data_IF_710383810802
#
_entry.id   IF_710383810802
#
_cell.length_a   1.000
_cell.length_b   1.000
_cell.length_c   1.000
_cell.angle_alpha   90.00
_cell.angle_beta   90.00
_cell.angle_gamma   90.00
#
_symmetry.space_group_name_H-M   'P 1'
#
loop_
_entity.id
_entity.type
_entity.pdbx_description
1 polymer ?
#
# COMPACT_ATOMS: atom_id res chain seq x y z
N UNK A 1 -11.19 -22.64 8.58
CA UNK A 1 -12.58 -22.29 8.17
C UNK A 1 -12.46 -22.13 6.69
N UNK A 2 -11.55 -22.10 5.52
CA UNK A 2 -11.65 -21.70 4.56
C UNK A 2 -11.52 -23.66 3.62
N UNK A 3 -10.72 -24.53 4.55
CA UNK A 3 -10.52 -25.69 3.84
C UNK A 3 -11.63 -25.98 3.18
N UNK A 4 -12.72 -26.30 3.84
CA UNK A 4 -13.88 -26.82 2.80
C UNK A 4 -14.03 -26.62 1.61
N UNK A 5 -14.07 -24.65 1.35
CA UNK A 5 -14.16 -24.33 0.09
C UNK A 5 -12.92 -24.99 -1.06
N UNK A 6 -11.68 -24.65 0.04
CA UNK A 6 -10.88 -25.21 -1.03
C UNK A 6 -10.53 -26.57 -1.51
N UNK A 7 -11.31 -27.72 -0.51
CA UNK A 7 -11.39 -29.26 -1.20
C UNK A 7 -12.52 -28.68 -2.34
N UNK A 8 -13.53 -27.97 -2.36
CA UNK A 8 -14.77 -28.21 -3.24
C UNK A 8 -14.13 -27.96 -4.56
N UNK A 9 -13.63 -26.72 -4.48
CA UNK A 9 -12.66 -25.75 -5.83
C UNK A 9 -11.58 -26.61 -6.31
N UNK A 10 -11.09 -27.52 -5.79
CA UNK A 10 -10.10 -28.64 -6.24
C UNK A 10 -10.34 -29.78 -7.35
N UNK A 11 -11.99 -30.05 -6.32
CA UNK A 11 -12.48 -31.25 -7.03
C UNK A 11 -13.28 -30.64 -8.59
N UNK A 12 -14.46 -29.53 -8.29
CA UNK A 12 -14.56 -28.70 -9.26
C UNK A 12 -14.87 -27.55 -9.05
N UNK A 13 -15.56 -26.72 -10.31
CA UNK A 13 -15.46 -25.31 -10.41
C UNK A 13 -16.54 -24.75 -9.53
N UNK A 14 -16.01 -23.80 -8.91
CA UNK A 14 -16.70 -23.38 -7.54
C UNK A 14 -18.33 -22.56 -8.31
N UNK A 15 -19.38 -22.56 -7.63
CA UNK A 15 -20.23 -22.15 -8.23
C UNK A 15 -20.59 -21.12 -6.96
N UNK A 16 -22.12 -20.64 -7.51
CA UNK A 16 -21.89 -19.00 -6.44
C UNK A 16 -22.80 -19.86 -5.13
N UNK A 17 -23.37 -20.72 -5.14
CA UNK A 17 -24.21 -21.52 -3.81
C UNK A 17 -23.09 -21.82 -3.26
N UNK A 18 -21.79 -22.07 -3.71
CA UNK A 18 -20.79 -23.07 -2.73
C UNK A 18 -20.22 -21.37 -1.81
N UNK A 19 -20.56 -20.29 -2.01
CA UNK A 19 -19.75 -19.32 -1.97
C UNK A 19 -20.64 -19.00 -0.12
N UNK A 20 -19.75 -18.51 1.26
CA UNK A 20 -20.74 -18.53 2.15
C UNK A 20 -21.53 -17.38 2.09
N UNK A 21 -22.58 -16.62 2.76
CA UNK A 21 -23.19 -15.37 2.96
C UNK A 21 -21.75 -14.97 4.11
N UNK A 22 -22.35 -13.52 3.81
CA UNK A 22 -21.53 -12.44 5.12
C UNK A 22 -21.96 -12.61 6.50
N UNK A 23 -21.53 -12.10 6.89
CA UNK A 23 -21.78 -12.35 8.44
C UNK A 23 -22.72 -10.71 8.26
N UNK A 24 -23.72 -11.24 9.31
CA UNK A 24 -24.56 -9.75 9.42
C UNK A 24 -23.87 -8.59 9.98
N UNK A 25 -22.56 -8.44 10.65
CA UNK A 25 -21.86 -6.95 10.28
C UNK A 25 -21.05 -6.64 9.23
N UNK A 26 -20.91 -6.97 8.72
CA UNK A 26 -20.93 -6.87 7.13
C UNK A 26 -21.55 -6.43 5.84
N UNK A 27 -23.15 -6.65 6.38
CA UNK A 27 -24.02 -6.30 5.35
C UNK A 27 -23.63 -5.00 4.94
N UNK A 28 -24.61 -4.51 3.71
CA UNK A 28 -24.31 -3.32 3.53
C UNK A 28 -25.15 -2.50 3.89
N UNK A 29 -26.45 -2.87 4.29
CA UNK A 29 -27.42 -1.91 5.41
C UNK A 29 -26.59 -1.07 6.49
N UNK A 30 -26.31 -2.22 7.19
CA UNK A 30 -25.70 -1.73 8.59
C UNK A 30 -24.59 -1.21 8.39
N UNK A 31 -23.30 -1.54 7.54
CA UNK A 31 -22.78 -0.39 7.45
C UNK A 31 -22.96 0.94 6.51
N UNK A 32 -23.45 0.84 5.88
CA UNK A 32 -23.80 2.50 4.93
C UNK A 32 -24.85 3.04 5.99
N UNK A 33 -25.59 2.57 7.03
CA UNK A 33 -26.24 3.37 7.88
C UNK A 33 -25.56 4.18 8.64
N UNK A 34 -24.66 3.23 9.50
CA UNK A 34 -23.46 3.43 10.45
C UNK A 34 -22.69 4.61 9.46
N UNK A 35 -22.35 4.58 8.88
CA UNK A 35 -21.33 5.64 8.14
C UNK A 35 -21.94 7.30 7.69
N UNK A 36 -23.65 6.72 7.24
CA UNK A 36 -24.60 7.90 6.78
C UNK A 36 -24.98 8.60 8.34
N UNK A 37 -25.12 7.66 9.56
CA UNK A 37 -25.27 8.06 10.78
C UNK A 37 -24.23 9.26 10.94
N UNK A 38 -23.00 8.47 10.81
CA UNK A 38 -21.98 9.57 10.81
C UNK A 38 -22.00 10.80 10.17
N UNK A 39 -21.88 10.48 8.81
CA UNK A 39 -22.07 11.75 7.71
C UNK A 39 -23.15 12.71 8.19
N UNK A 40 -24.25 12.59 8.60
CA UNK A 40 -25.75 13.56 9.00
C UNK A 40 -25.25 13.79 10.64
N UNK A 41 -24.35 13.98 11.03
CA UNK A 41 -23.73 14.23 12.66
C UNK A 41 -22.61 15.41 12.10
N UNK A 42 -21.97 14.99 11.28
CA UNK A 42 -20.97 15.90 10.30
C UNK A 42 -21.62 17.39 9.67
N UNK A 43 -22.87 16.86 8.56
CA UNK A 43 -23.35 18.55 8.40
C UNK A 43 -23.98 19.09 8.97
N UNK A 44 -24.44 18.38 10.55
CA UNK A 44 -25.19 19.17 11.39
C UNK A 44 -24.16 20.21 11.99
N UNK A 45 -22.97 19.41 12.37
CA UNK A 45 -22.14 19.98 13.07
C UNK A 45 -21.16 21.15 12.24
N UNK A 46 -21.34 20.85 10.87
CA UNK A 46 -20.75 22.20 9.88
C UNK A 46 -21.59 23.02 9.68
N UNK A 47 -23.19 22.86 9.63
CA UNK A 47 -23.78 24.45 9.92
C UNK A 47 -23.64 25.06 11.49
N UNK A 48 -23.40 24.15 12.24
CA UNK A 48 -23.09 24.78 13.23
C UNK A 48 -21.79 25.77 13.67
N UNK A 49 -20.99 24.86 12.88
CA UNK A 49 -19.78 26.07 12.84
C UNK A 49 -19.33 26.50 11.94
N UNK A 50 -20.27 27.29 11.02
CA UNK A 50 -20.30 27.82 9.54
C UNK A 50 -19.25 27.66 8.45
N UNK A 51 -19.32 25.95 8.75
CA UNK A 51 -17.95 25.51 7.68
C UNK A 51 -18.44 24.45 6.57
N UNK A 52 -18.18 24.06 6.09
CA UNK A 52 -18.11 23.29 4.62
C UNK A 52 -18.19 21.48 5.83
N UNK A 53 -19.47 20.58 5.36
CA UNK A 53 -18.85 19.30 5.80
C UNK A 53 -17.94 18.84 5.25
N UNK A 54 -17.29 18.10 5.72
CA UNK A 54 -16.18 17.14 5.48
C UNK A 54 -16.59 15.42 5.29
N UNK A 55 -16.34 14.88 4.21
CA UNK A 55 -16.73 13.37 4.49
C UNK A 55 -15.64 12.49 5.27
N UNK A 56 -13.96 13.22 4.98
CA UNK A 56 -13.35 12.43 5.45
C UNK A 56 -13.42 12.60 6.92
N UNK A 57 -14.13 13.45 7.89
CA UNK A 57 -13.62 13.35 8.71
C UNK A 57 -15.17 12.50 9.46
N UNK A 58 -16.04 12.40 8.71
CA UNK A 58 -17.11 11.41 8.56
C UNK A 58 -16.76 10.10 8.97
N UNK A 59 -15.73 9.61 7.67
CA UNK A 59 -15.31 8.50 7.53
C UNK A 59 -14.02 7.77 9.02
N UNK A 60 -13.49 9.02 9.29
CA UNK A 60 -12.25 8.90 10.42
C UNK A 60 -12.97 8.50 11.30
N UNK A 61 -14.14 9.53 12.02
CA UNK A 61 -14.97 9.51 12.99
C UNK A 61 -15.57 7.94 12.79
N UNK A 62 -16.17 7.11 12.32
CA UNK A 62 -16.36 6.54 12.05
C UNK A 62 -15.29 4.54 12.31
N UNK A 63 -14.66 5.06 11.76
CA UNK A 63 -13.53 3.43 11.74
C UNK A 63 -12.20 3.67 12.46
N UNK A 64 -12.20 4.91 13.10
CA UNK A 64 -10.48 5.60 13.91
C UNK A 64 -10.40 4.45 14.58
N UNK A 65 -11.73 4.06 15.53
CA UNK A 65 -11.64 3.48 17.04
C UNK A 65 -11.09 1.87 16.69
N UNK A 66 -11.96 1.05 15.74
CA UNK A 66 -11.66 0.09 14.85
C UNK A 66 -10.36 -0.31 14.63
N UNK A 67 -9.91 1.10 13.56
CA UNK A 67 -8.55 0.56 13.42
C UNK A 67 -7.34 0.84 14.19
N UNK A 68 -7.74 2.18 15.05
CA UNK A 68 -6.24 1.65 16.33
C UNK A 68 -6.48 0.92 16.80
N UNK A 69 -7.21 0.21 17.18
CA UNK A 69 -7.15 -1.00 18.05
C UNK A 69 -6.22 -1.88 17.44
N UNK A 70 -5.81 -1.64 15.82
CA UNK A 70 -4.85 -2.95 15.54
C UNK A 70 -3.72 -2.57 15.18
N UNK A 71 -3.59 -0.97 15.47
CA UNK A 71 -2.23 -0.30 15.82
C UNK A 71 -1.02 -1.07 16.90
N UNK A 72 -1.77 -1.45 17.51
CA UNK A 72 -1.04 -2.23 18.95
C UNK A 72 -0.68 -3.69 18.12
N UNK A 73 -1.56 -4.21 17.55
CA UNK A 73 -0.95 -5.21 16.93
C UNK A 73 0.01 -5.30 15.95
N UNK A 74 0.15 -4.47 14.86
CA UNK A 74 1.17 -3.93 14.51
C UNK A 74 2.16 -3.59 14.74
N UNK A 75 2.38 -2.78 16.07
CA UNK A 75 3.60 -2.46 16.67
C UNK A 75 4.43 -3.35 17.11
N UNK A 76 3.57 -4.55 17.77
CA UNK A 76 3.97 -5.89 18.53
C UNK A 76 4.90 -6.88 17.04
N UNK A 77 4.00 -6.50 16.16
CA UNK A 77 4.44 -7.64 15.10
C UNK A 77 5.94 -6.59 14.13
N UNK A 78 6.12 -5.49 14.20
CA UNK A 78 7.04 -5.06 13.77
C UNK A 78 8.41 -5.13 15.27
N UNK A 79 8.04 -4.66 16.52
CA UNK A 79 8.64 -5.35 17.36
C UNK A 79 9.59 -6.53 17.11
N UNK A 80 8.75 -7.94 17.04
CA UNK A 80 9.33 -9.24 17.17
C UNK A 80 10.03 -9.06 15.88
N UNK A 81 9.50 -8.44 14.52
CA UNK A 81 10.79 -8.39 13.59
C UNK A 81 12.26 -7.76 13.60
N UNK A 82 12.08 -6.83 14.17
CA UNK A 82 13.05 -5.84 14.57
C UNK A 82 13.96 -6.78 15.93
N UNK A 83 13.66 -7.58 16.76
CA UNK A 83 14.06 -8.08 17.70
C UNK A 83 14.68 -9.55 17.06
N UNK A 84 14.11 -10.14 15.92
CA UNK A 84 14.59 -11.35 15.41
C UNK A 84 15.95 -11.51 15.21
N UNK A 85 16.89 -10.28 14.67
CA UNK A 85 17.89 -10.22 14.40
C UNK A 85 18.91 -9.98 15.77
N UNK A 86 18.62 -9.84 16.94
CA UNK A 86 19.26 -10.19 18.40
C UNK A 86 19.44 -10.59 18.83
N UNK A 87 18.47 -12.18 18.51
CA UNK A 87 18.62 -13.12 19.34
C UNK A 87 19.20 -13.76 18.32
N UNK A 88 19.28 -13.95 16.92
CA UNK A 88 20.22 -14.51 15.83
C UNK A 88 21.50 -14.27 16.18
N UNK A 89 21.93 -12.94 16.73
CA UNK A 89 23.48 -12.41 16.87
C UNK A 89 23.94 -13.12 18.15
N UNK A 90 23.15 -13.52 19.36
CA UNK A 90 23.21 -14.09 20.32
C UNK A 90 23.64 -15.84 20.40
N UNK A 91 22.70 -16.69 19.35
CA UNK A 91 23.23 -17.25 19.30
C UNK A 91 24.25 -17.88 17.96
N UNK A 92 24.63 -16.80 17.09
CA UNK A 92 26.23 -16.95 16.07
C UNK A 92 27.05 -16.92 17.45
N UNK A 93 27.01 -15.75 18.38
CA UNK A 93 28.23 -15.68 19.46
C UNK A 93 28.27 -16.58 20.02
N UNK A 94 27.40 -17.97 20.12
CA UNK A 94 27.98 -18.95 21.12
C UNK A 94 28.04 -20.05 19.89
N UNK A 95 27.81 -19.89 18.77
CA UNK A 95 28.64 -21.04 17.97
C UNK A 95 29.94 -20.57 17.52
N UNK A 96 30.50 -19.19 18.06
CA UNK A 96 31.96 -18.61 17.28
C UNK A 96 32.47 -19.24 18.48
N UNK A 97 32.02 -19.40 19.67
CA UNK A 97 33.11 -19.48 21.15
C UNK A 97 32.44 -20.91 21.85
N UNK A 98 31.96 -21.96 20.70
CA UNK A 98 31.78 -23.27 21.16
C UNK A 98 32.94 -23.96 22.00
N UNK A 99 32.37 -24.08 23.36
CA UNK A 99 32.95 -25.20 24.15
C UNK A 99 32.45 -25.98 24.83
N UNK A 100 32.69 -27.03 24.31
CA UNK A 100 31.60 -29.16 24.20
C UNK A 100 31.98 -28.81 26.17
N UNK A 101 32.63 -28.36 26.75
CA UNK A 101 32.48 -28.44 28.57
C UNK A 101 32.03 -27.12 28.72
N UNK A 102 30.91 -26.27 28.53
CA UNK A 102 30.02 -25.55 29.03
C UNK A 102 28.63 -25.73 28.75
N UNK A 103 28.28 -26.69 29.51
CA UNK A 103 27.02 -27.02 29.71
C UNK A 103 25.64 -25.72 29.81
N UNK A 104 26.37 -24.26 30.50
CA UNK A 104 25.74 -23.57 30.46
C UNK A 104 25.03 -22.33 29.29
N UNK A 105 26.26 -22.19 28.31
CA UNK A 105 26.22 -22.14 27.01
C UNK A 105 25.40 -22.29 25.98
N UNK A 106 25.82 -23.68 26.10
CA UNK A 106 24.58 -24.93 25.53
C UNK A 106 23.09 -24.65 26.01
N UNK A 107 22.88 -24.55 27.71
CA UNK A 107 21.49 -23.86 27.49
C UNK A 107 20.68 -22.75 27.41
N UNK A 108 21.93 -21.64 27.09
CA UNK A 108 21.66 -20.20 26.62
C UNK A 108 21.20 -20.23 25.17
N UNK A 109 22.18 -21.34 24.14
CA UNK A 109 21.92 -21.46 23.00
C UNK A 109 20.47 -22.13 22.63
N UNK A 110 20.09 -23.17 23.26
CA UNK A 110 18.58 -23.87 23.18
C UNK A 110 17.45 -22.71 23.65
N UNK A 111 17.69 -21.40 24.55
CA UNK A 111 17.05 -20.66 25.12
C UNK A 111 17.11 -19.59 23.43
N UNK A 112 18.08 -18.93 23.11
CA UNK A 112 17.88 -18.62 22.19
C UNK A 112 17.26 -18.51 20.87
N UNK A 113 16.99 -19.86 20.71
CA UNK A 113 16.76 -20.73 19.62
C UNK A 113 15.12 -20.93 19.57
N UNK A 114 15.16 -21.01 21.04
CA UNK A 114 13.35 -21.68 21.35
C UNK A 114 13.10 -19.97 20.87
N UNK A 115 13.53 -18.99 21.92
CA UNK A 115 13.15 -17.76 21.67
C UNK A 115 12.77 -17.20 20.42
N UNK A 116 13.56 -17.23 19.00
CA UNK A 116 14.25 -17.00 17.85
C UNK A 116 12.41 -17.75 17.11
N UNK A 117 12.23 -19.22 17.38
CA UNK A 117 11.23 -19.48 16.97
C UNK A 117 9.68 -19.40 17.15
N UNK A 118 9.39 -18.83 18.76
CA UNK A 118 8.54 -18.84 19.27
C UNK A 118 8.37 -17.22 18.74
N UNK A 119 9.33 -16.18 18.44
CA UNK A 119 9.15 -14.78 17.57
C UNK A 119 9.19 -14.88 16.59
N UNK A 120 9.03 -16.08 15.64
CA UNK A 120 8.82 -16.00 14.31
C UNK A 120 7.96 -16.53 13.72
N UNK A 121 7.14 -17.38 15.11
CA UNK A 121 5.46 -17.73 15.10
C UNK A 121 4.51 -16.51 14.72
N UNK A 122 4.84 -16.00 16.21
CA UNK A 122 4.48 -14.80 16.79
C UNK A 122 4.15 -13.75 15.71
N UNK A 123 5.34 -13.17 15.17
CA UNK A 123 5.36 -12.40 13.81
C UNK A 123 4.24 -12.58 13.21
N UNK A 124 4.74 -13.53 12.20
CA UNK A 124 3.88 -14.79 11.27
C UNK A 124 2.48 -14.79 11.43
N UNK A 125 1.90 -14.89 12.85
CA UNK A 125 0.57 -15.40 13.11
C UNK A 125 0.39 -13.46 13.01
N UNK A 126 0.83 -12.20 13.74
CA UNK A 126 0.54 -10.78 13.82
C UNK A 126 0.60 -10.31 12.88
N UNK A 127 1.49 -10.78 11.38
CA UNK A 127 1.30 -10.41 10.08
C UNK A 127 -0.08 -10.66 9.67
N UNK A 128 -0.31 -11.95 9.10
CA UNK A 128 -1.64 -12.32 8.91
C UNK A 128 -2.82 -11.61 9.42
N UNK A 129 -2.84 -11.79 10.92
CA UNK A 129 -3.86 -11.26 11.69
C UNK A 129 -4.14 -9.80 11.14
N UNK A 130 -2.95 -8.87 11.61
CA UNK A 130 -3.17 -7.40 11.45
C UNK A 130 -3.66 -7.57 9.43
N UNK A 131 -3.55 -7.91 8.89
CA UNK A 131 -3.28 -7.74 7.65
C UNK A 131 -4.69 -7.92 7.10
N UNK A 132 -5.35 -9.49 7.86
CA UNK A 132 -6.87 -9.89 7.54
C UNK A 132 -7.56 -8.37 7.64
N UNK A 133 -7.49 -8.19 9.17
CA UNK A 133 -8.48 -6.94 9.43
C UNK A 133 -8.40 -5.88 8.99
N UNK A 134 -6.96 -5.30 8.62
CA UNK A 134 -7.10 -3.99 7.58
C UNK A 134 -7.84 -4.49 6.44
N UNK A 135 -7.72 -5.71 5.85
CA UNK A 135 -8.34 -5.75 4.64
C UNK A 135 -9.82 -5.86 4.85
N UNK A 136 -10.53 -5.96 5.82
CA UNK A 136 -12.13 -6.35 6.17
C UNK A 136 -12.82 -4.75 6.60
N UNK A 137 -11.76 -3.96 7.32
CA UNK A 137 -12.37 -2.83 7.51
C UNK A 137 -11.85 -2.06 6.49
N UNK A 138 -10.92 -1.95 5.13
CA UNK A 138 -11.38 -1.57 4.05
C UNK A 138 -12.38 -1.83 2.99
N UNK A 139 -12.45 -3.07 3.19
CA UNK A 139 -13.87 -3.86 2.49
C UNK A 139 -15.45 -3.08 3.37
N UNK A 140 -15.23 -2.89 4.10
CA UNK A 140 -16.07 -2.63 5.12
C UNK A 140 -16.57 -1.16 4.72
N UNK A 141 -15.36 -0.31 5.03
CA UNK A 141 -15.61 1.22 4.13
C UNK A 141 -15.76 0.90 2.70
N UNK A 142 -15.16 0.25 2.26
CA UNK A 142 -15.92 0.10 0.22
C UNK A 142 -17.57 0.09 0.27
N UNK A 143 -18.23 -0.61 0.69
CA UNK A 143 -19.16 -1.26 0.80
C UNK A 143 -20.25 -0.22 1.37
N UNK A 144 -19.81 0.68 2.75
CA UNK A 144 -20.57 1.55 3.22
C UNK A 144 -20.43 2.69 2.54
N UNK A 145 -19.53 3.35 1.45
CA UNK A 145 -19.60 4.11 0.58
C UNK A 145 -20.28 3.86 -0.75
N UNK A 146 -20.27 2.72 -1.41
CA UNK A 146 -20.88 2.02 -2.38
C UNK A 146 -22.62 2.70 -2.18
N UNK A 147 -23.10 2.28 -0.64
CA UNK A 147 -23.86 2.34 -0.26
C UNK A 147 -24.80 3.81 -0.12
N UNK A 148 -24.30 4.60 0.25
CA UNK A 148 -24.11 6.19 0.27
C UNK A 148 -24.17 7.00 -0.91
N UNK A 149 -23.21 6.11 -1.77
CA UNK A 149 -23.75 6.56 -2.70
C UNK A 149 -24.83 6.37 -4.08
N UNK A 150 -25.23 5.65 -3.44
CA UNK A 150 -26.84 4.48 -4.48
C UNK A 150 -27.64 5.16 -3.74
N UNK A 151 -27.67 5.30 -2.39
CA UNK A 151 -28.78 5.79 -1.77
C UNK A 151 -29.32 7.26 -2.27
N UNK A 152 -27.85 7.93 -2.50
CA UNK A 152 -27.89 9.51 -2.76
C UNK A 152 -28.39 9.66 -4.67
N UNK A 153 -27.51 9.05 -5.05
CA UNK A 153 -27.90 8.51 -6.71
C UNK A 153 -29.52 8.46 -7.28
N UNK A 154 -30.10 8.11 -6.12
CA UNK A 154 -31.61 7.75 -6.22
C UNK A 154 -32.33 8.99 -5.49
N UNK A 155 -31.43 9.87 -5.23
CA UNK A 155 -32.11 11.13 -4.61
C UNK A 155 -31.52 12.77 -5.50
N UNK A 156 -30.87 12.31 -6.44
CA UNK A 156 -30.59 13.45 -7.06
C UNK A 156 -31.64 13.79 -8.34
N UNK A 157 -31.92 15.36 -7.66
CA UNK A 157 -32.87 16.03 -8.54
C UNK A 157 -32.07 15.80 -10.18
N UNK A 158 -33.49 16.43 -10.87
CA UNK A 158 -33.01 15.92 -12.73
C UNK A 158 -31.73 17.31 -13.10
N UNK A 159 -31.67 18.61 -12.58
CA UNK A 159 -30.62 19.55 -12.76
C UNK A 159 -29.43 19.24 -12.11
N UNK A 160 -29.33 18.29 -11.39
CA UNK A 160 -27.70 17.72 -10.74
C UNK A 160 -27.61 16.53 -11.10
N UNK A 161 -28.19 15.61 -11.88
CA UNK A 161 -28.27 14.69 -12.78
C UNK A 161 -27.46 15.35 -14.29
N UNK A 162 -28.11 16.14 -14.42
CA UNK A 162 -27.32 17.13 -16.09
C UNK A 162 -25.66 17.74 -15.55
N UNK A 163 -25.62 17.12 -14.10
CA UNK A 163 -23.92 17.39 -14.24
C UNK A 163 -23.09 16.84 -13.88
N UNK A 164 -23.68 15.10 -13.37
CA UNK A 164 -22.99 14.55 -13.02
C UNK A 164 -23.57 12.83 -13.88
N UNK A 165 -22.40 12.93 -14.63
CA UNK A 165 -23.44 11.77 -15.91
C UNK A 165 -23.28 10.09 -14.84
N UNK A 166 -23.88 9.32 -15.84
CA UNK A 166 -24.64 7.71 -15.25
C UNK A 166 -22.54 7.35 -15.23
N UNK A 167 -21.76 7.58 -16.25
CA UNK A 167 -20.77 7.32 -16.41
C UNK A 167 -19.30 7.45 -15.18
N UNK A 168 -19.62 8.70 -14.93
CA UNK A 168 -19.08 9.62 -13.22
C UNK A 168 -19.47 8.27 -12.10
N UNK A 169 -20.60 8.12 -11.96
CA UNK A 169 -21.19 7.58 -11.04
C UNK A 169 -20.66 6.27 -10.72
N UNK A 170 -20.50 5.39 -12.30
CA UNK A 170 -20.09 4.41 -12.43
C UNK A 170 -17.98 3.83 -12.11
N UNK A 171 -17.65 5.18 -12.92
CA UNK A 171 -16.29 5.11 -12.68
C UNK A 171 -16.37 5.47 -10.71
N UNK A 172 -16.86 6.04 -10.11
CA UNK A 172 -16.48 6.60 -8.56
C UNK A 172 -16.81 5.04 -8.02
N UNK A 173 -17.97 4.07 -7.92
CA UNK A 173 -18.27 2.95 -7.76
C UNK A 173 -17.33 1.73 -8.19
N UNK A 174 -16.96 1.79 -9.18
CA UNK A 174 -15.59 1.07 -9.78
C UNK A 174 -14.39 1.39 -9.16
N UNK A 175 -13.97 2.88 -9.41
CA UNK A 175 -12.52 3.04 -9.30
C UNK A 175 -12.22 3.69 -7.94
N UNK A 176 -12.59 4.54 -7.52
CA UNK A 176 -13.05 5.44 -6.52
C UNK A 176 -12.24 4.60 -5.09
N UNK A 177 -13.78 4.26 -4.82
CA UNK A 177 -14.27 3.28 -3.67
C UNK A 177 -12.87 2.21 -3.26
N UNK A 178 -12.61 1.39 -4.31
CA UNK A 178 -11.69 0.63 -4.13
C UNK A 178 -10.32 1.14 -3.51
N UNK A 179 -10.07 2.23 -3.77
CA UNK A 179 -8.79 3.04 -2.83
C UNK A 179 -9.06 2.62 -1.37
N UNK A 180 -9.74 2.67 -0.85
CA UNK A 180 -9.77 2.27 0.47
C UNK A 180 -9.38 1.27 1.11
N UNK A 181 -9.16 -0.13 0.23
CA UNK A 181 -9.04 -1.80 0.45
C UNK A 181 -7.64 -0.99 0.68
N UNK A 182 -6.43 -0.72 -0.44
CA UNK A 182 -5.29 -0.42 -0.42
C UNK A 182 -4.65 0.84 0.89
N UNK A 183 -5.40 1.59 1.19
CA UNK A 183 -5.09 2.34 1.94
C UNK A 183 -5.09 1.99 3.32
N UNK A 184 -6.27 1.30 3.68
CA UNK A 184 -5.88 0.30 5.48
C UNK A 184 -4.97 -0.39 5.61
N UNK A 185 -4.76 -1.18 4.52
CA UNK A 185 -3.30 -1.82 4.78
C UNK A 185 -1.74 -1.81 4.85
N UNK A 186 -1.81 0.07 4.37
CA UNK A 186 -0.54 1.01 4.30
C UNK A 186 -0.81 2.10 5.25
N UNK A 187 -1.69 2.44 6.00
CA UNK A 187 -1.99 3.77 6.71
C UNK A 187 -0.92 3.49 7.62
N UNK A 188 -0.75 2.20 8.48
CA UNK A 188 0.49 2.25 9.67
C UNK A 188 1.70 2.67 9.01
N UNK A 189 1.52 1.88 7.91
CA UNK A 189 3.48 2.22 8.06
C UNK A 189 3.74 4.10 7.99
N UNK A 190 2.89 4.63 7.64
CA UNK A 190 3.79 6.16 7.75
C UNK A 190 4.03 6.55 8.99
N UNK A 191 3.75 5.68 10.73
CA UNK A 191 4.29 6.43 11.85
C UNK A 191 5.09 5.03 12.04
N UNK A 192 4.77 3.79 11.58
CA UNK A 192 5.87 2.94 11.83
C UNK A 192 7.12 2.70 11.28
N UNK A 193 6.94 3.29 10.24
CA UNK A 193 8.40 2.94 9.42
C UNK A 193 9.34 4.37 9.99
N UNK A 194 8.97 5.31 10.41
CA UNK A 194 9.84 6.17 11.37
C UNK A 194 9.87 5.53 12.68
N UNK A 195 9.34 5.07 13.31
CA UNK A 195 9.63 4.42 14.74
C UNK A 195 10.19 3.11 14.32
N UNK A 196 10.28 2.64 13.52
CA UNK A 196 11.18 1.49 12.66
C UNK A 196 12.33 1.98 13.06
N UNK A 197 12.79 2.75 11.83
CA UNK A 197 13.79 3.58 11.83
C UNK A 197 14.55 3.78 12.87
N UNK A 198 13.89 4.78 13.62
CA UNK A 198 14.87 5.11 15.01
C UNK A 198 15.06 4.30 15.68
N UNK A 199 14.36 2.85 16.06
CA UNK A 199 14.72 1.38 16.73
C UNK A 199 15.46 0.59 16.00
N UNK A 200 16.36 1.05 15.00
CA UNK A 200 16.95 -0.05 14.17
C UNK A 200 18.32 0.72 14.30
N UNK A 201 17.92 2.64 14.08
CA UNK A 201 19.30 3.26 14.35
C UNK A 201 20.05 3.42 15.46
N UNK A 202 19.48 2.89 16.53
CA UNK A 202 19.12 3.25 18.08
C UNK A 202 20.43 1.45 18.57
N UNK A 203 19.56 0.52 17.93
CA UNK A 203 20.37 -1.01 17.80
C UNK A 203 21.99 -0.48 17.66
N UNK A 204 21.86 -0.22 16.00
CA UNK A 204 22.69 -0.42 14.96
C UNK A 204 24.02 0.68 16.18
N UNK A 205 23.37 1.88 16.61
CA UNK A 205 24.18 2.06 17.23
C UNK A 205 25.14 1.72 18.22
N UNK A 206 24.23 0.97 18.96
CA UNK A 206 24.89 0.17 20.21
C UNK A 206 25.62 -0.65 20.21
N UNK A 207 25.78 -1.72 18.50
CA UNK A 207 26.94 -2.39 18.52
C UNK A 207 27.70 -2.39 17.51
N UNK A 208 27.95 -1.29 16.69
CA UNK A 208 28.90 -0.95 15.86
C UNK A 208 29.06 0.52 15.51
N UNK A 209 28.32 1.22 16.99
CA UNK A 209 28.92 2.83 17.00
C UNK A 209 28.67 3.49 15.89
N UNK A 210 29.26 4.81 15.86
CA UNK A 210 28.74 5.82 15.08
C UNK A 210 29.36 5.80 13.13
N UNK A 211 29.59 4.70 13.39
CA UNK A 211 29.70 4.21 11.88
C UNK A 211 28.53 3.58 10.94
N UNK A 212 27.50 3.38 11.76
CA UNK A 212 26.15 3.10 11.67
C UNK A 212 25.42 4.38 11.02
N UNK A 213 25.98 5.72 11.76
CA UNK A 213 24.96 6.66 10.88
C UNK A 213 25.75 6.95 9.34
N UNK A 214 26.99 5.94 8.92
CA UNK A 214 27.28 6.55 7.69
C UNK A 214 25.92 5.64 6.58
N UNK A 215 25.78 4.30 7.08
CA UNK A 215 25.00 3.69 6.86
C UNK A 215 23.61 4.19 6.17
N UNK A 216 23.32 4.92 7.66
CA UNK A 216 21.88 5.73 7.74
C UNK A 216 21.77 6.64 6.78
N UNK A 217 22.44 7.53 6.72
CA UNK A 217 22.53 8.60 5.87
C UNK A 217 22.54 8.15 4.42
N UNK A 218 23.11 7.34 3.59
CA UNK A 218 23.04 6.94 2.69
C UNK A 218 21.21 5.96 2.25
N UNK A 219 20.84 5.59 3.74
CA UNK A 219 19.73 4.91 3.29
C UNK A 219 18.65 6.22 3.53
N UNK A 220 18.79 7.11 4.11
CA UNK A 220 18.01 8.50 3.39
C UNK A 220 18.00 8.73 2.59
N UNK A 221 19.51 9.45 1.83
CA UNK A 221 19.69 9.72 0.38
C UNK A 221 18.47 8.64 -0.85
N UNK A 222 19.23 7.67 -0.52
CA UNK A 222 18.35 6.25 -1.21
C UNK A 222 16.92 6.46 -1.39
N UNK A 223 16.29 6.82 -0.16
CA UNK A 223 14.72 7.12 0.25
C UNK A 223 14.43 8.12 -0.70
N UNK A 224 14.92 8.96 -0.69
CA UNK A 224 14.99 10.53 -1.10
C UNK A 224 14.59 10.32 -2.82
N UNK A 225 16.12 9.31 -3.06
CA UNK A 225 15.97 9.35 -4.88
C UNK A 225 14.57 8.62 -5.00
N UNK A 226 14.39 7.65 -4.23
CA UNK A 226 13.20 6.78 -4.97
C UNK A 226 12.14 7.24 -4.85
N UNK A 227 11.83 8.56 -4.08
CA UNK A 227 10.65 9.41 -3.51
C UNK A 227 10.50 10.16 -5.44
N UNK A 228 11.91 10.42 -5.40
CA UNK A 228 11.40 11.28 -7.03
C UNK A 228 11.31 10.39 -8.34
N UNK A 229 12.12 9.03 -8.07
CA UNK A 229 11.29 7.88 -8.99
C UNK A 229 10.18 8.03 -9.20
N UNK A 230 9.72 7.47 -7.75
CA UNK A 230 8.06 7.46 -8.06
C UNK A 230 7.52 8.68 -8.53
N UNK A 231 7.68 10.01 -8.25
CA UNK A 231 6.97 10.94 -9.18
C UNK A 231 7.63 10.98 -10.78
N UNK A 232 8.31 10.84 -10.88
CA UNK A 232 9.00 10.63 -12.79
C UNK A 232 8.11 9.27 -13.05
N UNK A 233 7.97 7.87 -12.72
CA UNK A 233 6.83 6.62 -12.94
C UNK A 233 5.34 7.56 -12.82
N UNK A 234 4.85 8.13 -11.98
CA UNK A 234 3.66 8.69 -11.94
C UNK A 234 3.15 9.27 -13.10
N UNK A 235 4.59 10.26 -13.54
CA UNK A 235 4.10 11.43 -14.95
C UNK A 235 4.26 10.27 -16.03
N UNK A 236 5.14 9.53 -16.00
CA UNK A 236 5.15 8.38 -17.06
C UNK A 236 4.33 7.71 -17.52
N UNK A 237 3.18 7.36 -16.47
CA UNK A 237 1.97 6.44 -16.75
C UNK A 237 1.12 7.24 -16.77
N UNK A 238 1.04 8.82 -16.47
CA UNK A 238 -0.18 9.79 -16.77
C UNK A 238 -0.12 9.63 -18.73
N UNK A 239 1.33 10.19 -18.78
CA UNK A 239 1.93 10.42 -20.73
C UNK A 239 0.99 8.94 -21.12
N UNK A 240 1.70 8.06 -20.65
CA UNK A 240 0.89 6.13 -21.62
C UNK A 240 -0.83 6.36 -21.18
N UNK A 241 -1.18 6.86 -19.97
CA UNK A 241 -2.69 6.41 -20.76
C UNK A 241 -3.54 8.04 -21.32
N UNK A 242 -2.94 9.30 -21.48
CA UNK A 242 -3.37 10.12 -22.50
C UNK A 242 -3.00 9.44 -23.81
N UNK A 243 -1.83 8.70 -24.39
CA UNK A 243 -1.48 8.15 -25.42
C UNK A 243 -2.73 6.98 -25.60
N UNK A 244 -2.76 6.41 -24.93
CA UNK A 244 -3.61 5.10 -24.99
C UNK A 244 -5.20 5.44 -25.10
N UNK A 245 -5.41 6.71 -24.78
CA UNK A 245 -6.72 7.08 -24.97
C UNK A 245 -7.15 8.11 -25.98
N UNK A 246 -6.01 7.91 -26.56
CA UNK A 246 -6.07 8.68 -28.44
C UNK A 246 -6.10 7.68 -28.94
N UNK A 247 -5.06 6.86 -28.91
CA UNK A 247 -5.61 5.31 -29.92
C UNK A 247 -6.52 4.64 -29.84
N UNK A 248 -7.22 4.52 -28.15
CA UNK A 248 -8.59 3.58 -28.69
C UNK A 248 -9.85 4.90 -29.27
N UNK A 249 -9.55 6.29 -28.77
CA UNK A 249 -10.73 7.04 -29.46
C UNK A 249 -10.44 6.83 -30.71
N UNK A 250 -9.37 6.57 -31.91
CA UNK A 250 -9.36 6.49 -33.20
C UNK A 250 -9.95 5.10 -33.38
N UNK A 251 -8.70 4.47 -32.73
CA UNK A 251 -9.72 2.89 -33.24
C UNK A 251 -11.24 2.77 -33.11
N UNK A 252 -11.95 3.49 -32.57
CA UNK A 252 -13.20 3.54 -32.12
C UNK A 252 -13.99 4.04 -33.33
N UNK A 253 -12.96 5.23 -33.80
CA UNK A 253 -13.90 6.13 -35.07
C UNK A 253 -13.79 5.14 -36.40
N UNK A 254 -12.17 4.47 -36.72
CA UNK A 254 -12.01 3.64 -37.21
C UNK A 254 -13.09 2.46 -37.38
N UNK A 255 -13.26 1.85 -36.38
CA UNK A 255 -15.00 0.57 -36.46
C UNK A 255 -15.76 0.85 -36.79
N UNK A 256 -16.49 2.32 -36.33
CA UNK A 256 -17.74 2.47 -36.59
C UNK A 256 -17.59 3.02 -38.21
N UNK A 257 -16.80 3.78 -38.25
CA UNK A 257 -16.41 3.74 -40.26
C UNK A 257 -16.01 2.92 -41.05
N UNK A 258 -15.99 1.43 -40.95
CA UNK A 258 -15.33 0.49 -41.44
C UNK A 258 -15.76 0.18 -42.62
N UNK A 259 -17.10 0.30 -42.92
CA UNK A 259 -18.20 -0.12 -44.49
C UNK A 259 -16.79 0.78 -45.45
N UNK A 260 -17.41 2.51 -44.77
CA UNK A 260 -16.30 3.56 -45.76
C UNK A 260 -14.99 3.31 -45.81
N UNK A 261 -14.43 2.65 -44.90
CA UNK A 261 -13.21 3.10 -45.12
C UNK A 261 -12.72 1.64 -46.01
N UNK A 262 -13.37 0.84 -46.08
CA UNK A 262 -13.41 -0.07 -46.83
C UNK A 262 -13.31 -0.35 -48.32
N UNK A 263 -15.03 0.67 -48.80
CA UNK A 263 -15.30 0.67 -50.03
C UNK A 263 -13.98 2.12 -50.63
N UNK A 264 -13.32 2.45 -49.88
CA UNK A 264 -12.32 3.72 -50.67
C UNK A 264 -10.51 2.41 -50.21
N UNK A 265 -10.70 1.65 -49.93
CA UNK A 265 -9.46 1.15 -50.10
C UNK A 265 -8.48 1.91 -48.31
N UNK A 266 -9.11 2.59 -48.12
CA UNK A 266 -8.38 3.49 -46.91
C UNK A 266 -7.75 2.56 -45.79
N UNK A 267 -7.93 1.19 -45.59
CA UNK A 267 -7.34 0.68 -44.16
C UNK A 267 -5.59 0.57 -44.50
N UNK A 268 -4.81 0.63 -45.40
CA UNK A 268 -3.28 0.94 -45.20
C UNK A 268 -3.33 2.21 -44.50
N UNK A 269 -3.99 3.23 -44.73
CA UNK A 269 -3.54 4.37 -44.31
C UNK A 269 -3.84 4.68 -42.89
N UNK A 270 -5.06 4.26 -42.66
CA UNK A 270 -5.82 4.65 -40.83
C UNK A 270 -4.88 3.21 -39.71
N UNK A 271 -4.61 2.27 -40.50
CA UNK A 271 -3.55 0.82 -39.38
C UNK A 271 -2.41 1.72 -40.11
N UNK A 272 -1.33 2.52 -41.06
CA UNK A 272 -0.29 3.28 -40.06
C UNK A 272 -0.47 4.83 -39.09
N UNK A 273 -1.68 5.62 -39.46
CA UNK A 273 -2.39 6.34 -38.19
C UNK A 273 -2.26 5.52 -36.87
N UNK A 274 -3.16 4.57 -36.59
CA UNK A 274 -2.72 4.12 -35.68
C UNK A 274 -1.53 3.45 -34.96
N UNK A 275 -0.84 2.88 -36.26
CA UNK A 275 0.63 2.22 -36.01
C UNK A 275 1.46 3.53 -35.19
N UNK A 276 1.08 4.59 -35.83
CA UNK A 276 1.96 6.05 -35.48
C UNK A 276 1.38 6.28 -33.87
N UNK A 277 0.01 6.24 -33.43
CA UNK A 277 -0.38 6.37 -31.85
C UNK A 277 0.42 5.66 -31.08
N UNK A 278 0.09 4.08 -31.60
CA UNK A 278 0.97 2.38 -30.77
C UNK A 278 2.01 2.68 -30.61
N UNK A 279 3.17 3.51 -31.27
CA UNK A 279 4.95 3.97 -31.31
C UNK A 279 4.95 4.54 -30.14
N UNK A 280 3.87 5.93 -30.43
CA UNK A 280 3.73 6.93 -29.09
C UNK A 280 3.50 6.16 -27.94
N UNK A 281 2.81 5.62 -27.96
CA UNK A 281 2.13 4.94 -26.41
C UNK A 281 3.37 3.64 -26.30
N UNK A 282 3.83 3.08 -26.79
CA UNK A 282 4.69 2.06 -26.68
C UNK A 282 6.42 2.69 -26.26
N UNK A 283 6.45 4.15 -26.69
CA UNK A 283 7.59 4.41 -26.37
C UNK A 283 7.63 5.24 -24.79
N UNK A 284 6.48 5.57 -24.19
CA UNK A 284 6.34 6.02 -23.03
C UNK A 284 6.45 4.60 -21.83
N UNK A 285 5.51 3.60 -22.33
CA UNK A 285 5.12 2.12 -21.55
C UNK A 285 7.11 1.95 -22.05
N UNK A 286 7.65 1.78 -22.69
CA UNK A 286 8.94 1.34 -22.28
C UNK A 286 9.98 1.99 -21.63
N UNK A 287 10.33 3.58 -21.19
CA UNK A 287 10.62 4.57 -20.11
C UNK A 287 10.20 4.35 -19.38
N UNK A 288 8.72 3.77 -18.79
CA UNK A 288 7.80 3.64 -17.40
C UNK A 288 8.90 2.14 -16.82
N UNK A 289 8.88 1.52 -18.01
CA UNK A 289 9.34 -0.17 -17.90
C UNK A 289 10.83 0.00 -16.96
N UNK A 290 11.56 0.40 -18.46
CA UNK A 290 12.98 0.73 -17.98
C UNK A 290 13.21 1.58 -16.36
N UNK A 291 12.39 2.78 -16.54
CA UNK A 291 12.37 3.13 -14.58
C UNK A 291 12.15 2.46 -13.91
N UNK A 292 11.18 1.35 -13.73
CA UNK A 292 10.86 0.33 -12.74
C UNK A 292 12.24 -0.66 -12.75
N UNK A 293 12.41 -0.77 -13.65
CA UNK A 293 13.66 -2.34 -13.54
C UNK A 293 15.00 -1.62 -12.95
N UNK A 294 15.03 -0.28 -12.89
CA UNK A 294 16.23 0.66 -13.03
C UNK A 294 15.69 0.49 -11.14
N UNK A 295 14.26 0.82 -11.29
CA UNK A 295 14.27 0.87 -9.14
C UNK A 295 14.41 -0.18 -8.48
N UNK A 296 14.00 -1.57 -9.48
CA UNK A 296 14.48 -2.63 -8.48
C UNK A 296 15.87 -3.19 -8.57
N UNK A 297 16.53 -2.79 -9.31
CA UNK A 297 17.91 -2.81 -9.49
C UNK A 297 18.60 -2.12 -8.14
N UNK A 298 18.29 -0.90 -8.40
CA UNK A 298 18.99 0.07 -7.52
C UNK A 298 18.34 -0.95 -5.53
N UNK A 299 16.94 -0.96 -5.86
CA UNK A 299 16.31 -1.31 -4.38
C UNK A 299 17.72 -3.11 -3.96
N UNK A 300 18.02 -3.78 -4.71
CA UNK A 300 19.00 -4.64 -4.49
C UNK A 300 20.76 -4.52 -4.40
N UNK A 301 20.63 -3.24 -5.28
CA UNK A 301 22.02 -2.96 -5.05
C UNK A 301 22.36 -1.91 -3.63
N UNK A 302 21.73 -0.93 -3.69
CA UNK A 302 21.53 -0.04 -2.18
C UNK A 302 22.43 -0.84 -0.97
N UNK A 303 21.29 -2.02 -0.38
CA UNK A 303 21.84 -2.83 0.69
C UNK A 303 23.09 -3.01 0.76
N UNK A 304 24.06 -3.90 -0.47
CA UNK A 304 25.19 -3.61 -0.60
C UNK A 304 26.51 -2.60 -0.77
N UNK A 305 25.89 -1.12 -0.54
CA UNK A 305 26.49 0.09 -0.83
C UNK A 305 26.22 0.40 0.23
N UNK A 306 25.19 0.35 1.06
CA UNK A 306 24.87 0.82 2.68
C UNK A 306 26.22 -0.10 3.69
N UNK A 307 26.25 -1.23 3.63
CA UNK A 307 26.96 -1.60 4.06
C UNK A 307 27.86 -2.16 3.82
N UNK A 308 29.13 -1.70 2.53
CA UNK A 308 29.95 -1.55 2.20
C UNK A 308 30.46 -0.29 3.01
N UNK A 309 29.80 0.77 3.02
CA UNK A 309 30.20 2.00 3.60
C UNK A 309 30.22 2.04 5.20
N UNK A 310 29.07 1.61 5.52
CA UNK A 310 29.12 1.38 6.85
C UNK A 310 30.50 0.62 8.00
N UNK A 311 30.95 -0.36 6.75
CA UNK A 311 31.62 -1.59 7.64
C UNK A 311 33.21 -0.81 7.02
N UNK A 312 33.47 -0.18 5.93
CA UNK A 312 34.25 0.73 5.69
C UNK A 312 34.95 1.72 6.66
N UNK A 313 33.83 2.80 6.75
CA UNK A 313 33.98 3.49 7.85
C UNK A 313 33.76 2.65 9.86
N UNK A 314 33.40 1.71 9.67
CA UNK A 314 33.92 0.95 10.78
C UNK A 314 35.25 0.24 11.20
N UNK A 315 36.40 0.16 10.24
CA UNK A 315 37.27 -0.39 10.01
C UNK A 315 37.83 0.95 10.04
N UNK A 316 37.89 1.91 9.54
CA UNK A 316 38.18 3.53 9.28
C UNK A 316 38.68 4.13 10.83
N UNK A 317 37.78 3.80 11.87
CA UNK A 317 37.62 3.74 12.48
C UNK A 317 38.50 3.39 14.25
N UNK A 318 39.40 2.48 13.29
CA UNK A 318 40.21 1.00 14.37
C UNK A 318 39.32 0.12 14.76
N UNK A 319 38.29 -0.42 14.16
CA UNK A 319 37.81 -1.30 15.18
C UNK A 319 37.48 -2.33 14.00
N UNK A 320 38.12 -3.61 15.02
CA UNK A 320 38.04 -5.07 14.43
C UNK A 320 36.35 -5.59 13.70
N UNK A 321 36.07 -6.40 12.40
CA UNK A 321 34.66 -6.79 12.10
C UNK A 321 34.47 -8.21 12.73
N UNK A 322 33.60 -8.25 13.48
CA UNK A 322 32.98 -9.41 13.76
C UNK A 322 31.67 -9.64 13.00
N UNK A 323 32.22 -11.29 12.87
CA UNK A 323 31.12 -12.37 11.80
C UNK A 323 29.26 -11.85 12.40
N UNK A 324 29.56 -11.64 13.89
CA UNK A 324 28.18 -11.41 14.35
C UNK A 324 27.75 -9.86 14.20
N UNK A 325 28.54 -9.12 13.99
CA UNK A 325 27.90 -7.22 14.24
C UNK A 325 27.48 -7.36 12.18
N UNK A 326 28.14 -8.19 11.63
CA UNK A 326 28.08 -8.62 10.27
C UNK A 326 26.67 -8.78 10.03
N UNK A 327 26.36 -9.96 10.45
CA UNK A 327 25.43 -10.64 10.28
C UNK A 327 23.93 -9.43 10.92
N UNK A 328 24.17 -9.16 12.24
CA UNK A 328 23.19 -7.69 12.57
C UNK A 328 22.83 -6.59 11.78
N UNK A 329 24.04 -6.11 10.96
CA UNK A 329 24.07 -5.05 10.56
C UNK A 329 23.47 -5.37 8.88
N UNK A 330 23.26 -6.65 8.68
CA UNK A 330 22.48 -6.81 7.24
C UNK A 330 21.71 -7.24 7.25
N UNK A 331 21.08 -7.56 8.50
CA UNK A 331 19.53 -8.19 8.94
C UNK A 331 18.66 -6.45 8.96
N UNK A 332 19.15 -6.21 10.23
CA UNK A 332 18.99 -4.77 10.47
C UNK A 332 18.67 -3.93 9.56
N UNK A 333 19.55 -2.84 8.57
CA UNK A 333 19.49 -2.56 7.39
C UNK A 333 17.96 -3.11 6.57
N UNK A 334 18.30 -4.49 5.99
CA UNK A 334 17.25 -4.84 5.70
C UNK A 334 15.68 -4.34 5.71
N UNK A 335 15.73 -4.66 7.48
CA UNK A 335 14.47 -4.28 7.95
C UNK A 335 14.05 -2.23 7.68
N UNK A 336 14.65 -1.97 7.64
CA UNK A 336 14.63 -0.02 7.39
C UNK A 336 14.43 -0.55 6.09
N UNK A 337 15.24 -0.72 5.30
CA UNK A 337 15.35 -0.46 3.54
C UNK A 337 13.78 -1.08 3.50
N UNK A 338 13.24 -2.49 3.49
CA UNK A 338 11.79 -2.65 3.25
C UNK A 338 10.83 -2.08 3.78
N UNK A 339 10.91 -1.44 4.80
CA UNK A 339 10.05 -0.59 5.52
C UNK A 339 10.12 1.12 4.98
N UNK A 340 11.33 1.69 4.65
CA UNK A 340 11.78 2.86 4.05
C UNK A 340 11.47 3.25 2.66
N UNK A 341 12.14 2.28 2.23
CA UNK A 341 12.07 2.32 0.77
C UNK A 341 10.98 1.73 -0.37
N UNK A 342 10.62 0.72 0.47
CA UNK A 342 9.32 0.36 -0.69
C UNK A 342 8.45 0.57 -0.05
N UNK A 343 7.97 0.26 1.20
CA UNK A 343 6.45 0.37 1.94
C UNK A 343 6.47 2.28 2.04
N UNK A 344 6.95 2.60 2.52
CA UNK A 344 6.88 4.03 2.92
C UNK A 344 6.33 5.00 1.90
N UNK A 345 6.83 4.87 0.51
CA UNK A 345 6.25 5.64 -0.62
C UNK A 345 5.07 5.64 -1.13
N UNK A 346 4.85 3.90 -1.15
CA UNK A 346 3.76 3.07 -1.55
C UNK A 346 2.34 3.66 -0.66
N UNK A 347 2.72 3.80 0.84
CA UNK A 347 1.70 4.09 1.66
C UNK A 347 1.23 5.82 1.82
N UNK A 348 2.17 6.42 1.26
CA UNK A 348 1.93 8.19 1.12
C UNK A 348 0.87 8.07 -0.20
N UNK A 349 1.61 7.37 -1.11
CA UNK A 349 0.46 7.45 -2.85
C UNK A 349 -0.51 6.74 -2.32
N UNK A 350 -1.21 6.06 -1.58
CA UNK A 350 -2.12 5.48 -1.74
C UNK A 350 -2.83 6.52 -0.49
N UNK A 351 -2.44 6.95 0.61
CA UNK A 351 -3.34 8.45 1.05
C UNK A 351 -3.44 9.62 0.11
N UNK A 352 -2.62 10.15 -0.84
CA UNK A 352 -2.98 11.19 -1.84
C UNK A 352 -4.21 10.25 -2.80
N UNK A 353 -4.21 9.32 -3.40
CA UNK A 353 -5.33 8.85 -4.40
C UNK A 353 -5.99 8.85 -2.81
N UNK A 354 -6.40 8.23 -2.08
CA UNK A 354 -7.14 8.19 -1.39
C UNK A 354 -7.94 9.86 -1.09
N UNK A 355 -7.23 10.22 -0.31
CA UNK A 355 -7.67 12.14 -0.41
C UNK A 355 -8.24 12.71 -1.71
N UNK A 356 -7.80 11.79 -3.03
CA UNK A 356 -8.47 12.88 -4.00
C UNK A 356 -9.73 12.26 -4.24
N UNK A 357 -9.53 10.79 -4.20
CA UNK A 357 -11.39 10.04 -4.35
C UNK A 357 -12.05 10.54 -3.46
N UNK A 358 -11.97 10.63 -2.15
CA UNK A 358 -12.86 11.12 -1.68
C UNK A 358 -13.42 12.78 -1.63
N UNK A 359 -12.45 13.50 -1.94
CA UNK A 359 -12.64 14.83 -2.71
C UNK A 359 -13.54 14.53 -4.33
N UNK A 360 -13.62 13.61 -5.02
CA UNK A 360 -14.45 13.60 -5.96
C UNK A 360 -15.67 12.99 -5.30
N UNK A 361 -15.69 12.16 -4.70
CA UNK A 361 -17.01 11.87 -4.14
C UNK A 361 -17.60 12.51 -3.82
N UNK A 362 -16.94 13.47 -2.95
CA UNK A 362 -17.56 14.42 -2.01
C UNK A 362 -18.48 15.89 -3.14
N UNK A 363 -17.78 15.73 -4.28
CA UNK A 363 -18.31 17.10 -4.89
C UNK A 363 -19.06 16.09 -6.23
N UNK A 364 -19.09 15.16 -6.41
CA UNK A 364 -20.17 14.84 -7.19
C UNK A 364 -21.91 14.10 -6.32
N UNK A 365 -21.38 14.00 -5.31
CA UNK A 365 -22.85 13.33 -4.67
C UNK A 365 -23.28 14.19 -3.03
N UNK A 366 -22.52 14.85 -2.60
CA UNK A 366 -22.97 15.37 -1.27
C UNK A 366 -22.87 17.17 -1.73
N UNK A 367 -21.80 18.35 -2.73
CA UNK A 367 -21.69 19.32 -2.54
C UNK A 367 -23.08 20.08 -3.55
N UNK A 368 -23.08 18.98 -4.87
CA UNK A 368 -23.81 19.42 -6.41
C UNK A 368 -25.29 19.41 -5.52
N UNK A 369 -25.97 18.92 -4.47
CA UNK A 369 -27.70 19.35 -4.09
C UNK A 369 -27.67 20.24 -3.51
N UNK A 370 -26.84 20.81 -2.02
CA UNK A 370 -26.49 21.78 -0.97
C UNK A 370 -27.12 23.35 -2.02
N UNK A 371 -26.82 23.37 -3.07
CA UNK A 371 -26.81 24.80 -3.87
C UNK A 371 -28.11 24.70 -4.65
N UNK A 372 -28.93 23.49 -4.60
CA UNK A 372 -30.38 23.19 -5.25
C UNK A 372 -31.59 22.97 -4.29
N UNK A 373 -31.20 22.97 -2.79
CA UNK A 373 -32.26 22.58 -2.22
C UNK A 373 -32.17 23.41 -1.11
N UNK A 374 -31.85 25.02 -1.61
CA UNK A 374 -32.16 26.29 -0.86
C UNK A 374 -33.03 26.92 -1.82
#
# INVERSE_FOLDING_TARGET
>A
WLNPLFKIGHKRRLEEDDMYSVLPEDRSQHLGEELQGYWDKEVKRAEKDAREPSLMKAIINCYWKSYLLFAIFKLFEETFRVLLPTYFEGLLTYYQNYDPSDSGTLFKAYGYTAVLNVFLVIWAILQHFFSYYAQRIGMRLRVAMCHMIYRKTLRLSNSAIGKTTTGQIINLLSNDVNRFDRVTIRLHILWIGPLTAITVIVLLWMKIGISSLAGMALLIIFMLLQIFSGKLFLSLRSKTAAFTDSRLRTMNEVITGIRTIKMYAWEKSFAELITRLRRKEISKILRSSYLDGMTLIFFDTSSKVILFVTFTTYVLLGNLITVKQVFLAITLYQVVKFTGILHFPLAIESVAETVASVRRIKRCDFDTAAIFDR
#
